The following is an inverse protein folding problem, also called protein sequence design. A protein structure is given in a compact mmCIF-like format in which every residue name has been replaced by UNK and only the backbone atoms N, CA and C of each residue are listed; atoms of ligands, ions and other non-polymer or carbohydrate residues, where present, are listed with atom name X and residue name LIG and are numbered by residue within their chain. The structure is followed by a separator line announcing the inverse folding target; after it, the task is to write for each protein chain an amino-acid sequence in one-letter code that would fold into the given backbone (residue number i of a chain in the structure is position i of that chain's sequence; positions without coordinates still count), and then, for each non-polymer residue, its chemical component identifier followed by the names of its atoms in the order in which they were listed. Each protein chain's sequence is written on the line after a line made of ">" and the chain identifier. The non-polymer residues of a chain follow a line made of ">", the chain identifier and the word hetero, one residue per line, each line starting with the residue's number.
data_IF_713688909024
#
_entry.id   IF_713688909024
#
_cell.length_a   1.000
_cell.length_b   1.000
_cell.length_c   1.000
_cell.angle_alpha   90.00
_cell.angle_beta   90.00
_cell.angle_gamma   90.00
#
_symmetry.space_group_name_H-M   'P 1'
#
loop_
_entity.id
_entity.type
_entity.pdbx_description
1 polymer ?
2 water ?
#
# COMPACT_ATOMS: atom_id res chain seq x y z
N UNK A 1 9.98 -3.27 -4.82
CA UNK A 1 8.57 -3.44 -5.08
C UNK A 1 8.30 -3.77 -6.58
N UNK A 2 7.13 -4.42 -6.82
CA UNK A 2 6.70 -4.67 -8.19
C UNK A 2 5.73 -3.54 -8.57
N UNK A 3 5.71 -3.24 -9.86
CA UNK A 3 4.85 -2.25 -10.46
C UNK A 3 4.18 -2.89 -11.68
N UNK A 4 2.90 -2.62 -11.87
CA UNK A 4 2.05 -3.13 -12.94
C UNK A 4 0.70 -2.35 -12.85
N UNK A 5 -0.37 -2.86 -13.44
CA UNK A 5 -1.58 -2.06 -13.52
C UNK A 5 -2.73 -2.81 -12.83
N UNK A 6 -3.77 -2.05 -12.49
CA UNK A 6 -4.97 -2.60 -11.90
C UNK A 6 -6.18 -1.97 -12.58
N UNK A 7 -7.18 -2.81 -12.85
CA UNK A 7 -8.39 -2.40 -13.53
C UNK A 7 -9.57 -2.52 -12.58
N UNK A 8 -10.40 -1.47 -12.54
CA UNK A 8 -11.66 -1.52 -11.82
C UNK A 8 -12.74 -1.08 -12.79
N UNK A 9 -14.40 0.74 -17.34
CA UNK A 9 -13.47 0.57 -16.22
C UNK A 9 -12.26 1.49 -16.30
N UNK A 10 -11.79 1.93 -15.09
CA UNK A 10 -10.58 2.69 -14.97
C UNK A 10 -9.41 1.71 -14.80
N UNK A 11 -8.26 2.10 -15.34
CA UNK A 11 -7.01 1.38 -15.19
C UNK A 11 -5.96 2.35 -14.66
N UNK A 12 -5.30 1.96 -13.56
CA UNK A 12 -4.24 2.75 -12.96
C UNK A 12 -2.99 1.89 -12.83
N UNK A 13 -1.84 2.54 -12.62
CA UNK A 13 -0.70 1.81 -12.13
C UNK A 13 -0.83 1.52 -10.62
N UNK A 14 -0.14 0.47 -10.22
CA UNK A 14 -0.09 0.05 -8.83
C UNK A 14 1.34 -0.36 -8.49
N UNK A 15 1.84 0.09 -7.32
CA UNK A 15 3.01 -0.35 -6.80
C UNK A 15 2.88 -1.12 -5.58
N UNK A 16 3.40 -2.35 -5.51
CA UNK A 16 3.31 -3.27 -4.39
C UNK A 16 4.76 -3.59 -4.00
N UNK B 1 0.23 -8.96 20.63
CA UNK B 1 0.24 -8.36 19.31
C UNK B 1 1.61 -7.77 18.93
N UNK B 2 1.83 -7.67 17.60
CA UNK B 2 3.02 -7.01 17.09
C UNK B 2 2.69 -5.53 16.81
N UNK B 3 3.71 -4.69 16.94
CA UNK B 3 3.61 -3.28 16.66
C UNK B 3 4.82 -2.90 15.77
N UNK B 4 4.57 -2.04 14.79
CA UNK B 4 5.51 -1.58 13.80
C UNK B 4 4.80 -0.44 13.01
N UNK B 5 5.26 -0.09 11.83
CA UNK B 5 4.75 1.09 11.16
C UNK B 5 4.19 0.70 9.79
N UNK B 6 3.34 1.57 9.26
CA UNK B 6 2.78 1.39 7.94
C UNK B 6 2.83 2.71 7.20
N UNK B 7 3.17 2.63 5.92
CA UNK B 7 3.33 3.79 5.07
C UNK B 7 2.25 3.76 3.98
N UNK B 8 1.59 4.90 3.78
CA UNK B 8 0.69 5.08 2.65
C UNK B 8 1.13 6.33 1.90
N UNK B 9 4.01 10.58 1.38
CA UNK B 9 3.32 9.53 2.10
C UNK B 9 3.29 9.76 3.59
N UNK B 10 2.16 9.32 4.21
CA UNK B 10 2.01 9.33 5.65
C UNK B 10 2.52 8.00 6.20
N UNK B 11 3.11 8.06 7.39
CA UNK B 11 3.55 6.89 8.12
C UNK B 11 2.92 6.92 9.52
N UNK B 12 2.27 5.83 9.89
CA UNK B 12 1.67 5.67 11.21
C UNK B 12 2.21 4.42 11.86
N UNK B 13 2.00 4.31 13.18
CA UNK B 13 2.14 3.03 13.83
C UNK B 13 0.92 2.15 13.57
N UNK B 14 1.15 0.85 13.63
CA UNK B 14 0.10 -0.14 13.49
C UNK B 14 0.31 -1.24 14.54
N UNK B 15 -0.80 -1.65 15.19
CA UNK B 15 -0.82 -2.75 16.00
C UNK B 15 -1.60 -3.86 15.52
N UNK B 16 -1.04 -5.06 15.37
CA UNK B 16 -1.68 -6.26 14.85
C UNK B 16 -1.56 -7.32 15.94
#
# INVERSE_FOLDING_TARGET
>A
ALVXFAEDAAIIGLAV
>B
ALVXFAEDAAIIGLAV
#
